data_IF_228876573432
#
_entry.id   IF_228876573432
#
_cell.length_a   1.000
_cell.length_b   1.000
_cell.length_c   1.000
_cell.angle_alpha   90.00
_cell.angle_beta   90.00
_cell.angle_gamma   90.00
#
_symmetry.space_group_name_H-M   'P 1'
#
loop_
_entity.id
_entity.type
_entity.pdbx_description
1 polymer ?
#
# COMPACT_ATOMS: atom_id res chain seq x y z
N UNK A 1 15.07 0.96 4.34
CA UNK A 1 13.89 1.69 5.50
C UNK A 1 12.11 1.23 4.73
N UNK A 2 12.23 1.53 3.58
CA UNK A 2 10.74 0.93 2.62
C UNK A 2 10.69 -0.81 2.85
N UNK A 3 11.72 -1.21 2.23
CA UNK A 3 11.94 -2.74 2.02
C UNK A 3 12.05 -3.41 3.64
N UNK A 4 12.55 -2.39 4.59
CA UNK A 4 12.10 -3.48 5.61
C UNK A 4 11.33 -3.06 5.68
N UNK A 5 10.08 -2.43 6.35
CA UNK A 5 8.66 -1.83 6.60
C UNK A 5 8.15 -2.86 5.59
N UNK A 6 7.79 -3.00 4.67
CA UNK A 6 7.43 -4.02 3.82
C UNK A 6 7.73 -5.90 4.60
N UNK A 7 9.00 -6.05 4.83
CA UNK A 7 9.23 -7.18 5.67
C UNK A 7 8.44 -7.39 6.76
N UNK A 8 8.43 -6.00 7.71
CA UNK A 8 7.65 -6.21 8.91
C UNK A 8 5.81 -6.59 8.35
N UNK A 9 5.67 -5.80 7.42
CA UNK A 9 3.89 -6.16 7.12
C UNK A 9 4.31 -7.57 6.78
N UNK A 10 4.93 -8.46 6.06
CA UNK A 10 5.12 -9.55 6.18
C UNK A 10 5.12 -10.68 6.91
N UNK A 11 5.84 -10.24 7.80
CA UNK A 11 6.37 -10.89 9.23
C UNK A 11 4.86 -10.57 10.37
N UNK A 12 4.22 -9.85 10.27
CA UNK A 12 2.89 -9.40 11.08
C UNK A 12 1.86 -10.27 10.24
N UNK A 13 2.08 -10.96 9.48
CA UNK A 13 1.23 -11.60 8.60
C UNK A 13 0.13 -10.64 7.95
N UNK A 14 0.22 -9.33 7.25
CA UNK A 14 -0.44 -9.04 6.32
C UNK A 14 -0.40 -9.16 5.00
N UNK A 15 0.18 -10.03 4.62
CA UNK A 15 0.69 -10.37 3.26
C UNK A 15 1.81 -10.38 2.65
N UNK A 16 1.92 -11.14 1.45
CA UNK A 16 3.78 -11.12 0.97
C UNK A 16 3.88 -9.80 0.42
N UNK A 17 4.94 -9.31 0.44
CA UNK A 17 5.14 -8.34 -0.02
C UNK A 17 6.23 -8.45 -1.02
N UNK A 18 5.81 -7.76 -1.77
CA UNK A 18 7.09 -7.31 -3.00
C UNK A 18 7.69 -5.53 -2.98
N UNK A 19 8.76 -5.67 -3.51
CA UNK A 19 8.82 -3.93 -3.43
C UNK A 19 9.26 -3.62 -5.03
N UNK A 20 8.12 -3.23 -5.97
CA UNK A 20 8.78 -3.23 -7.28
C UNK A 20 9.46 -2.15 -7.78
N UNK A 21 9.14 -0.75 -7.25
CA UNK A 21 10.62 0.09 -7.41
C UNK A 21 10.46 1.34 -6.19
N UNK A 22 11.57 1.82 -5.92
CA UNK A 22 11.94 2.55 -5.50
C UNK A 22 12.71 3.64 -5.74
N UNK A 23 12.56 4.85 -5.83
CA UNK A 23 13.68 5.99 -6.28
C UNK A 23 13.84 7.18 -4.44
N UNK A 24 15.12 6.94 -4.47
CA UNK A 24 15.23 7.22 -3.11
C UNK A 24 15.65 8.81 -3.43
N UNK A 25 15.68 9.45 -4.86
CA UNK A 25 16.04 11.13 -5.07
C UNK A 25 13.92 11.52 -5.00
N UNK A 26 13.44 10.71 -6.12
CA UNK A 26 12.43 11.71 -5.44
C UNK A 26 11.06 10.95 -4.76
N UNK A 27 11.36 10.24 -3.61
CA UNK A 27 10.91 9.10 -2.65
C UNK A 27 9.83 8.60 -3.18
N UNK A 28 9.78 8.20 -4.60
CA UNK A 28 8.78 7.38 -5.58
C UNK A 28 8.74 6.28 -5.00
N UNK A 29 7.61 5.42 -4.87
CA UNK A 29 7.87 4.02 -4.41
C UNK A 29 6.15 3.63 -5.07
N UNK A 30 6.50 2.15 -5.35
CA UNK A 30 5.52 0.82 -5.56
C UNK A 30 5.79 -0.10 -5.50
N UNK A 31 4.87 -0.75 -4.64
CA UNK A 31 5.19 -2.01 -3.97
C UNK A 31 3.44 -2.92 -4.26
N UNK A 32 3.60 -4.05 -3.88
CA UNK A 32 2.80 -5.29 -4.15
C UNK A 32 2.34 -5.90 -2.82
N UNK A 33 1.36 -6.27 -2.44
CA UNK A 33 0.79 -6.96 -1.59
C UNK A 33 -0.22 -8.51 -2.18
N UNK A 34 0.57 -10.00 -1.66
CA UNK A 34 -0.05 -10.85 -2.35
C UNK A 34 -0.80 -11.73 -0.70
N UNK A 35 -2.01 -12.42 -1.14
CA UNK A 35 -3.05 -12.56 -0.07
C UNK A 35 -3.03 -11.53 1.22
N UNK A 36 -3.49 -10.04 0.87
CA UNK A 36 -3.39 -9.02 1.71
C UNK A 36 -4.29 -9.32 2.69
N UNK A 37 -4.63 -8.84 4.26
CA UNK A 37 -5.31 -9.54 5.19
C UNK A 37 -6.60 -8.23 4.90
N UNK A 38 -6.62 -7.45 4.43
CA UNK A 38 -7.40 -6.29 4.26
C UNK A 38 -8.43 -6.46 2.68
N UNK A 39 -7.53 -7.27 1.61
CA UNK A 39 -7.79 -7.22 0.24
C UNK A 39 -8.93 -8.42 0.43
N UNK A 40 -8.57 -9.40 1.01
CA UNK A 40 -9.05 -10.77 1.27
C UNK A 40 -10.10 -10.15 1.97
N UNK A 41 -10.39 -9.90 3.19
CA UNK A 41 -11.46 -9.66 3.97
C UNK A 41 -12.00 -8.41 3.32
N UNK A 42 -12.17 -7.63 2.46
CA UNK A 42 -12.62 -6.76 1.41
C UNK A 42 -13.23 -7.27 0.58
N UNK A 43 -12.92 -8.21 -0.09
CA UNK A 43 -13.06 -9.26 -1.16
C UNK A 43 -14.69 -9.86 -0.21
N UNK A 44 -14.26 -10.64 0.94
CA UNK A 44 -15.82 -10.71 1.61
C UNK A 44 -17.11 -10.18 1.70
N UNK A 45 -15.98 -8.43 2.65
CA UNK A 45 -17.45 -7.98 2.14
C UNK A 45 -18.47 -7.32 1.33
N UNK A 46 -17.40 -6.79 0.26
CA UNK A 46 -18.28 -6.59 -0.70
C UNK A 46 -19.10 -7.72 -1.79
N UNK A 47 -18.99 -8.75 -1.15
CA UNK A 47 -20.34 -9.49 -1.15
C UNK A 47 -21.93 -9.59 -0.28
N UNK A 48 -21.55 -8.80 0.65
CA UNK A 48 -22.98 -8.76 1.47
C UNK A 48 -23.00 -7.04 1.71
N UNK A 49 -22.15 -5.80 0.85
CA UNK A 49 -22.51 -4.34 1.00
C UNK A 49 -22.94 -4.06 -0.58
N UNK A 50 -23.50 -3.07 -0.64
CA UNK A 50 -24.20 -2.13 -2.02
C UNK A 50 -23.12 -1.67 -3.17
N UNK A 51 -23.38 -0.97 -3.78
CA UNK A 51 -22.13 -0.50 -4.74
C UNK A 51 -21.58 0.55 -4.58
N UNK A 52 -22.19 1.28 -3.14
CA UNK A 52 -21.45 2.08 -2.78
C UNK A 52 -20.08 1.61 -1.83
N UNK A 53 -20.02 0.63 -1.45
CA UNK A 53 -18.32 0.31 -0.66
C UNK A 53 -17.08 -0.04 -1.87
N UNK A 54 -16.57 1.19 -1.63
CA UNK A 54 -15.08 1.20 -2.12
C UNK A 54 -14.06 0.51 -1.53
N UNK A 55 -13.60 -0.40 -1.78
CA UNK A 55 -12.14 -1.23 -0.61
C UNK A 55 -10.74 -0.56 -0.93
N UNK A 56 -10.48 0.35 0.37
CA UNK A 56 -9.60 0.70 0.10
C UNK A 56 -8.19 0.62 1.08
N UNK A 57 -7.27 -0.38 0.97
CA UNK A 57 -6.24 -1.19 1.58
C UNK A 57 -5.64 0.29 2.64
N UNK A 58 -5.44 0.02 4.31
CA UNK A 58 -4.43 1.07 5.25
C UNK A 58 -3.80 0.87 5.44
N UNK A 59 -2.88 -0.35 4.28
CA UNK A 59 -1.18 -0.22 4.13
C UNK A 59 -0.46 0.98 3.59
N UNK A 60 -0.99 1.61 2.21
CA UNK A 60 -0.57 2.66 2.09
C UNK A 60 -0.25 3.85 2.82
N UNK A 61 -1.07 3.73 4.00
CA UNK A 61 -0.68 4.71 4.84
C UNK A 61 0.65 4.94 5.62
N UNK A 62 0.96 3.60 5.98
CA UNK A 62 1.91 3.06 7.11
C UNK A 62 3.26 3.40 6.36
N UNK A 63 3.40 3.39 4.53
CA UNK A 63 4.17 3.93 3.99
C UNK A 63 4.31 5.10 3.83
N UNK A 64 3.29 5.85 3.62
CA UNK A 64 3.39 7.75 3.61
C UNK A 64 3.71 7.92 4.79
N UNK A 65 3.31 7.74 5.94
CA UNK A 65 3.75 7.74 7.49
C UNK A 65 5.21 7.90 6.96
N UNK A 66 5.93 6.64 6.99
CA UNK A 66 7.56 6.45 6.58
C UNK A 66 8.04 7.53 5.95
N UNK A 67 7.26 7.51 4.83
CA UNK A 67 8.10 8.34 3.65
C UNK A 67 7.89 9.90 4.05
N UNK A 68 6.71 10.45 4.73
CA UNK A 68 6.72 11.60 5.52
C UNK A 68 8.34 12.03 5.76
N UNK A 69 8.29 11.76 7.02
CA UNK A 69 9.94 12.07 7.78
C UNK A 69 10.81 12.56 6.18
N UNK A 70 11.07 11.55 5.32
CA UNK A 70 12.28 11.88 4.58
C UNK A 70 11.68 13.07 3.80
N UNK A 71 10.69 12.91 3.16
CA UNK A 71 9.68 14.29 2.25
C UNK A 71 10.19 15.89 2.96
N UNK A 72 9.59 15.59 4.24
CA UNK A 72 9.74 16.69 4.94
C UNK A 72 11.74 17.62 5.30
N UNK A 73 12.27 16.60 5.55
CA UNK A 73 14.03 16.39 5.07
C UNK A 73 14.29 17.15 3.67
N UNK A 74 13.58 16.56 2.52
CA UNK A 74 14.39 16.93 1.35
C UNK A 74 13.43 18.48 0.88
N UNK A 75 12.41 18.79 1.66
CA UNK A 75 11.58 19.76 1.19
C UNK A 75 10.09 19.37 0.25
N UNK A 76 10.11 18.26 0.06
CA UNK A 76 8.66 17.86 -0.97
C UNK A 76 7.62 17.73 -0.15
N UNK A 77 6.36 18.05 -1.00
CA UNK A 77 5.12 18.12 -0.16
C UNK A 77 5.27 16.52 0.49
N UNK A 78 4.11 16.48 1.01
CA UNK A 78 3.40 15.28 1.93
C UNK A 78 3.43 14.30 0.96
N UNK A 79 4.21 12.86 1.23
CA UNK A 79 3.52 12.19 0.45
C UNK A 79 1.92 11.61 0.03
N UNK A 80 1.78 10.90 -0.80
CA UNK A 80 0.01 10.74 -1.41
C UNK A 80 0.33 9.42 -1.89
N UNK A 81 -0.42 8.39 -1.86
CA UNK A 81 -0.61 7.23 -1.85
C UNK A 81 -1.82 6.61 -2.84
N UNK A 82 -1.73 5.93 -3.97
CA UNK A 82 -3.21 5.24 -4.75
C UNK A 82 -2.98 3.69 -4.21
N UNK A 83 -4.41 3.57 -4.49
CA UNK A 83 -4.42 1.92 -4.27
C UNK A 83 -4.46 1.70 -5.93
N UNK A 84 -3.56 0.88 -6.65
CA UNK A 84 -4.04 1.11 -8.05
C UNK A 84 -4.84 -0.45 -8.51
N UNK A 85 -4.61 -1.31 -7.55
CA UNK A 85 -4.74 -2.89 -7.71
C UNK A 85 -5.52 -2.83 -6.40
N UNK A 86 -6.18 -3.95 -6.09
CA UNK A 86 -6.61 -4.77 -5.01
C UNK A 86 -7.39 -6.15 -4.97
N UNK A 87 -6.96 -6.96 -4.72
CA UNK A 87 -7.89 -8.33 -4.42
C UNK A 87 -9.15 -8.18 -4.51
N UNK A 88 -9.97 -7.19 -3.73
CA UNK A 88 -11.42 -6.73 -3.48
C UNK A 88 -12.00 -6.33 -4.72
N UNK A 89 -11.55 -5.60 -5.82
CA UNK A 89 -11.70 -5.15 -7.14
C UNK A 89 -11.48 -6.54 -7.73
N UNK A 90 -10.86 -7.68 -7.45
CA UNK A 90 -10.75 -8.42 -8.38
C UNK A 90 -9.37 -8.88 -8.89
N UNK A 91 -8.08 -7.93 -8.53
CA UNK A 91 -7.09 -8.29 -9.21
C UNK A 91 -6.69 -8.90 -8.01
N UNK A 92 -4.93 -10.13 -8.79
CA UNK A 92 -4.54 -11.15 -8.07
C UNK A 92 -3.38 -10.44 -7.17
N UNK A 93 -3.31 -9.42 -6.86
CA UNK A 93 -2.89 -8.66 -5.44
C UNK A 93 -3.13 -7.25 -5.30
N UNK A 94 -2.80 -6.68 -4.20
CA UNK A 94 -3.00 -5.32 -4.09
C UNK A 94 -1.52 -4.74 -4.66
N UNK A 95 -2.17 -3.54 -5.43
CA UNK A 95 -0.57 -2.78 -5.80
C UNK A 95 -0.67 -1.45 -5.33
N UNK A 96 0.07 -0.60 -4.58
CA UNK A 96 0.20 0.83 -4.14
C UNK A 96 1.38 1.72 -4.86
N UNK A 97 0.93 2.19 -5.23
CA UNK A 97 2.23 3.80 -6.08
C UNK A 97 2.11 5.09 -4.90
N UNK A 98 3.16 5.71 -4.38
CA UNK A 98 3.36 6.59 -3.59
C UNK A 98 4.49 7.74 -4.40
N UNK A 99 4.31 8.59 -4.30
CA UNK A 99 4.72 10.16 -4.59
C UNK A 99 4.47 11.16 -3.73
N UNK A 100 5.60 12.37 -3.93
CA UNK A 100 5.97 13.20 -3.06
C UNK A 100 5.28 14.23 -3.91
#
# INVERSE_FOLDING_TARGET
MVEDLLRLFAAYGWGKTELVSFDEETLSVSFRVYASIYGERYRKLSEYKDEAFTPQCPMRYAVEGALSFFAQKKGFPPPVSEEVKCIARGDPYCEFVIIT
#
